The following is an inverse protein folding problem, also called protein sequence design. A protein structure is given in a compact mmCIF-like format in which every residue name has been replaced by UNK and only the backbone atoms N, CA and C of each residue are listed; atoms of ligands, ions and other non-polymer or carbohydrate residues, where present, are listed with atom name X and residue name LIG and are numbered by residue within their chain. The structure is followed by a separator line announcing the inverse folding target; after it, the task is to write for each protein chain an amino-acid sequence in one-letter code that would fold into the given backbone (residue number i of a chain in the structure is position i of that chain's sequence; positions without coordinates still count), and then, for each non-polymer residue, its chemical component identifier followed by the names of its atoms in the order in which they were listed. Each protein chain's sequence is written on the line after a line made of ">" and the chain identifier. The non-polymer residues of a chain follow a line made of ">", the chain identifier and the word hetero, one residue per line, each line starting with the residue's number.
data_IF_572413331157
#
_entry.id   IF_572413331157
#
_cell.length_a   1.000
_cell.length_b   1.000
_cell.length_c   1.000
_cell.angle_alpha   90.00
_cell.angle_beta   90.00
_cell.angle_gamma   90.00
#
_symmetry.space_group_name_H-M   'P 1'
#
loop_
_entity.id
_entity.type
_entity.pdbx_description
1 polymer ?
#
# COMPACT_ATOMS: atom_id res chain seq x y z
N UNK A 1 2.76 9.62 -7.10
CA UNK A 1 2.39 8.92 -5.91
C UNK A 1 3.55 7.90 -5.04
N UNK A 2 3.47 8.07 -3.97
CA UNK A 2 4.49 7.14 -2.46
C UNK A 2 3.72 6.57 -2.21
N UNK A 3 4.15 4.95 -2.20
CA UNK A 3 3.35 3.39 -2.36
C UNK A 3 4.05 2.88 -0.80
N UNK A 4 3.57 3.04 0.02
CA UNK A 4 4.40 2.23 1.24
C UNK A 4 4.34 0.82 1.21
N UNK A 5 5.25 0.22 1.64
CA UNK A 5 5.48 -1.46 1.78
C UNK A 5 6.74 -1.92 2.72
N UNK A 6 6.23 -3.26 3.03
CA UNK A 6 6.72 -3.79 4.04
C UNK A 6 8.09 -4.43 3.21
N UNK A 7 8.92 -4.68 4.18
CA UNK A 7 10.43 -5.12 3.96
C UNK A 7 10.80 -6.87 3.91
N UNK A 8 10.13 -7.46 5.37
CA UNK A 8 10.32 -8.71 5.31
C UNK A 8 8.18 -9.17 5.72
N UNK A 9 7.55 -8.80 5.06
CA UNK A 9 6.31 -9.58 5.65
C UNK A 9 5.98 -10.23 4.60
N UNK A 10 6.73 -11.60 3.87
CA UNK A 10 7.25 -12.73 2.94
C UNK A 10 5.47 -13.69 3.30
N UNK A 11 4.37 -13.90 2.32
CA UNK A 11 4.43 -13.30 1.08
C UNK A 11 4.11 -12.41 0.56
N UNK A 12 3.53 -11.05 1.44
CA UNK A 12 2.59 -10.30 1.19
C UNK A 12 3.57 -9.37 -0.05
N UNK A 13 4.43 -8.40 1.25
CA UNK A 13 5.10 -7.51 0.66
C UNK A 13 6.64 -7.18 1.29
N UNK A 14 7.70 -7.90 0.26
CA UNK A 14 9.13 -8.23 0.88
C UNK A 14 10.14 -7.89 0.27
N UNK A 15 11.62 -7.41 0.68
CA UNK A 15 12.48 -6.71 -0.79
C UNK A 15 13.08 -9.10 -1.02
N UNK A 16 12.81 -9.09 -2.44
CA UNK A 16 13.23 -10.07 -3.28
C UNK A 16 15.08 -10.19 -3.04
N UNK A 17 15.78 -11.16 -3.74
CA UNK A 17 17.38 -10.73 -3.47
C UNK A 17 17.73 -10.13 -4.33
N UNK A 18 17.24 -9.66 -5.65
CA UNK A 18 17.46 -7.97 -5.74
C UNK A 18 16.97 -7.03 -5.61
N UNK A 19 16.50 -6.79 -4.43
CA UNK A 19 16.01 -5.71 -4.03
C UNK A 19 15.18 -4.93 -4.40
N UNK A 20 14.01 -5.91 -5.17
CA UNK A 20 12.67 -5.66 -5.14
C UNK A 20 11.65 -5.86 -4.59
N UNK A 21 11.08 -4.75 -4.36
CA UNK A 21 9.59 -5.03 -3.43
C UNK A 21 8.96 -5.87 -4.32
N UNK A 22 8.46 -7.07 -3.98
CA UNK A 22 7.98 -8.32 -4.52
C UNK A 22 6.50 -8.75 -3.24
N UNK A 23 5.25 -9.15 -3.81
CA UNK A 23 4.75 -10.47 -3.07
C UNK A 23 3.18 -10.14 -3.54
N UNK A 24 2.41 -10.78 -3.10
CA UNK A 24 1.11 -10.72 -3.63
C UNK A 24 0.15 -9.36 -2.96
N UNK A 25 0.46 -9.16 -2.00
CA UNK A 25 -0.18 -7.63 -1.81
C UNK A 25 0.68 -6.55 -2.86
N UNK A 26 1.96 -6.65 -2.89
CA UNK A 26 2.47 -5.36 -3.51
C UNK A 26 2.31 -5.59 -5.30
N UNK A 27 1.74 -7.01 -5.62
CA UNK A 27 0.97 -6.98 -6.93
C UNK A 27 -0.43 -6.07 -7.51
N UNK A 28 -1.39 -6.31 -6.39
CA UNK A 28 -2.32 -4.93 -5.90
C UNK A 28 -1.93 -3.93 -6.07
N UNK A 29 -0.89 -3.30 -5.54
CA UNK A 29 -0.07 -2.24 -5.38
C UNK A 29 0.15 -1.26 -6.32
N UNK A 30 0.78 -2.51 -7.33
CA UNK A 30 1.34 -1.67 -8.59
C UNK A 30 -0.43 -1.83 -9.57
N UNK A 31 -1.32 -2.59 -9.04
CA UNK A 31 -2.02 -2.03 -10.06
C UNK A 31 -3.11 -1.50 -9.85
N UNK A 32 -3.03 -0.98 -8.39
CA UNK A 32 -3.55 0.57 -7.86
C UNK A 32 -2.62 1.72 -8.38
N UNK A 33 -1.66 1.56 -8.16
CA UNK A 33 -0.95 2.67 -9.29
C UNK A 33 -1.22 2.85 -10.94
N UNK A 34 -1.41 1.61 -11.80
CA UNK A 34 -1.53 1.61 -12.91
C UNK A 34 -3.25 2.26 -13.44
N UNK A 35 -3.95 1.85 -12.48
CA UNK A 35 -5.30 2.37 -12.64
C UNK A 35 -5.29 3.80 -12.13
N UNK A 36 -4.51 4.60 -11.03
CA UNK A 36 -3.90 5.96 -10.71
C UNK A 36 -3.50 6.45 -12.17
N UNK A 37 -2.39 5.68 -12.53
CA UNK A 37 -2.23 6.99 -13.98
C UNK A 37 -2.90 6.51 -15.21
N UNK A 38 -3.64 5.57 -15.09
CA UNK A 38 -4.61 5.57 -15.93
C UNK A 38 -5.89 6.77 -16.28
N UNK A 39 -6.12 6.72 -14.69
CA UNK A 39 -7.50 7.61 -14.17
C UNK A 39 -7.07 8.91 -13.95
N UNK A 40 -6.04 9.57 -14.02
CA UNK A 40 -5.11 10.92 -14.01
C UNK A 40 -4.85 11.12 -15.64
N UNK A 41 -4.64 10.30 -16.28
CA UNK A 41 -3.83 10.61 -17.58
C UNK A 41 -2.74 11.02 -17.42
N UNK A 42 -1.92 10.59 -16.79
CA UNK A 42 -0.43 10.37 -16.21
C UNK A 42 0.39 9.67 -16.75
N UNK A 43 0.66 9.05 -17.90
CA UNK A 43 1.68 7.96 -17.63
C UNK A 43 3.02 7.74 -16.85
N UNK A 44 3.67 8.72 -16.99
CA UNK A 44 4.55 9.36 -16.88
C UNK A 44 4.50 9.65 -14.88
N UNK A 45 3.72 9.29 -14.28
CA UNK A 45 3.65 9.37 -12.86
C UNK A 45 4.55 9.03 -11.62
N UNK A 46 4.99 9.79 -11.65
CA UNK A 46 6.49 8.92 -10.56
C UNK A 46 6.29 8.02 -9.35
N UNK A 47 6.09 6.97 -9.60
CA UNK A 47 5.90 6.46 -8.27
C UNK A 47 7.24 5.88 -7.56
N UNK A 48 7.00 6.40 -5.96
CA UNK A 48 8.01 6.18 -4.90
C UNK A 48 8.08 5.41 -3.94
N UNK A 49 8.82 3.95 -3.74
CA UNK A 49 8.47 2.67 -2.26
C UNK A 49 9.05 3.56 -0.96
N UNK A 50 8.18 3.90 -0.31
CA UNK A 50 9.07 4.13 1.01
C UNK A 50 8.65 2.89 2.08
N UNK A 51 9.80 2.68 2.82
CA UNK A 51 9.90 1.17 4.00
C UNK A 51 8.86 1.51 4.69
N UNK A 52 7.68 0.94 5.27
CA UNK A 52 7.33 1.13 6.77
C UNK A 52 7.07 0.04 7.34
N UNK A 53 6.72 0.06 8.72
CA UNK A 53 6.73 -0.71 9.88
C UNK A 53 5.24 -0.98 10.40
N UNK A 54 4.78 -2.25 11.28
CA UNK A 54 3.58 -1.82 11.77
C UNK A 54 3.64 -0.76 12.88
N UNK A 55 4.31 -0.05 13.45
CA UNK A 55 4.40 0.31 14.55
C UNK A 55 4.38 2.13 13.84
N UNK A 56 5.16 2.48 12.59
CA UNK A 56 5.47 4.06 12.17
C UNK A 56 4.00 4.11 10.89
N UNK A 57 3.26 3.32 10.49
CA UNK A 57 2.46 3.01 8.92
C UNK A 57 1.23 4.23 9.31
N UNK A 58 0.78 3.97 10.90
CA UNK A 58 -0.57 5.22 10.85
C UNK A 58 0.26 6.37 11.01
N UNK A 59 1.01 6.94 11.74
CA UNK A 59 1.75 8.31 11.64
C UNK A 59 2.41 8.58 10.45
N UNK A 60 2.48 7.87 9.49
CA UNK A 60 3.11 7.96 8.36
C UNK A 60 2.51 8.13 7.27
N UNK A 61 1.12 7.43 7.63
CA UNK A 61 -0.09 7.74 6.62
C UNK A 61 -0.88 8.98 6.68
N UNK A 62 -0.75 9.60 8.44
CA UNK A 62 -1.55 10.65 8.78
C UNK A 62 -1.09 11.91 8.52
N UNK A 63 0.56 11.91 8.36
CA UNK A 63 1.37 12.72 7.86
C UNK A 63 1.40 13.08 6.27
N UNK A 64 0.81 12.24 5.80
CA UNK A 64 1.28 12.05 4.08
C UNK A 64 2.84 11.35 3.24
N UNK A 65 3.13 10.77 4.25
CA UNK A 65 4.36 10.50 3.94
C UNK A 65 4.50 9.60 3.04
N UNK A 66 3.24 8.54 3.06
CA UNK A 66 2.42 7.84 1.72
C UNK A 66 1.19 7.66 1.79
N UNK A 67 1.20 7.82 0.14
CA UNK A 67 -0.52 7.43 -0.24
C UNK A 67 -1.15 6.29 0.34
N UNK A 68 -0.95 5.67 -0.10
CA UNK A 68 -1.55 4.18 0.56
C UNK A 68 -0.18 2.78 0.64
N UNK A 69 -0.61 2.00 1.39
CA UNK A 69 0.06 0.19 1.61
C UNK A 69 -0.80 -0.81 1.26
N UNK A 70 -0.11 -1.79 0.26
CA UNK A 70 -0.85 -3.25 0.42
C UNK A 70 0.07 -4.35 0.78
N UNK A 71 -0.12 -4.35 2.11
CA UNK A 71 0.44 -5.36 3.21
C UNK A 71 0.31 -6.24 3.95
N UNK A 72 0.32 -6.49 5.01
CA UNK A 72 -0.19 -7.60 6.01
C UNK A 72 -0.92 -6.77 7.45
N UNK A 73 -1.62 -5.52 6.78
CA UNK A 73 -2.29 -5.01 8.08
C UNK A 73 -3.31 -5.20 8.25
N UNK A 74 -4.13 -5.31 9.15
CA UNK A 74 -5.14 -6.31 10.16
C UNK A 74 -6.06 -4.98 9.61
N UNK A 75 -7.50 -5.32 9.33
CA UNK A 75 -8.32 -4.09 9.50
C UNK A 75 -9.37 -4.41 10.72
N UNK A 76 -9.09 -3.28 11.70
CA UNK A 76 -10.34 -3.24 12.89
C UNK A 76 -10.71 -2.20 13.05
N UNK A 77 -11.79 -1.86 13.97
CA UNK A 77 -12.67 -1.13 14.05
C UNK A 77 -11.57 0.11 15.14
N UNK A 78 -11.04 0.13 15.48
CA UNK A 78 -10.16 1.07 16.45
C UNK A 78 -9.32 1.67 15.13
N UNK A 79 -8.59 1.33 14.02
CA UNK A 79 -7.78 1.38 13.18
C UNK A 79 -8.49 2.49 12.00
N UNK A 80 -9.74 1.83 11.84
CA UNK A 80 -10.92 2.52 10.43
C UNK A 80 -11.20 3.57 11.30
N UNK A 81 -11.02 3.99 12.84
CA UNK A 81 -11.55 5.82 13.08
C UNK A 81 -9.89 6.57 12.34
N UNK A 82 -8.73 5.91 12.06
CA UNK A 82 -7.38 6.43 11.94
C UNK A 82 -6.94 6.21 10.46
N UNK A 83 -7.48 5.32 9.59
CA UNK A 83 -7.19 5.13 8.33
C UNK A 83 -8.18 4.33 7.90
N UNK A 84 -8.61 4.37 6.27
CA UNK A 84 -9.15 3.66 5.78
C UNK A 84 -8.55 2.50 5.05
N UNK A 85 -8.70 1.30 5.33
CA UNK A 85 -8.16 -0.11 4.87
C UNK A 85 -9.15 -0.48 3.65
N UNK A 86 -8.65 -1.65 2.80
CA UNK A 86 -8.83 -1.51 1.13
C UNK A 86 -8.49 -3.37 1.51
N UNK A 87 -9.08 -4.00 0.54
CA UNK A 87 -8.97 -5.72 0.35
C UNK A 87 -8.10 -5.66 0.42
N UNK A 88 -6.68 -5.10 -0.42
CA UNK A 88 -5.59 -5.91 -0.53
C UNK A 88 -4.35 -6.67 0.17
N UNK A 89 -5.36 -6.87 1.42
CA UNK A 89 -5.23 -7.74 2.36
C UNK A 89 -6.03 -9.17 2.74
N UNK A 90 -6.60 -8.81 1.97
CA UNK A 90 -7.46 -10.24 1.80
C UNK A 90 -9.09 -10.50 0.67
N UNK A 91 -9.14 -11.55 0.52
CA UNK A 91 -9.81 -11.68 -0.81
C UNK A 91 -11.22 -11.58 -0.36
N UNK A 92 -11.80 -11.13 0.80
CA UNK A 92 -13.46 -10.44 1.44
C UNK A 92 -13.73 -9.42 1.42
N UNK A 93 -13.04 -8.24 1.48
CA UNK A 93 -13.42 -6.64 1.72
C UNK A 93 -12.84 -6.05 0.43
N UNK A 94 -13.91 -5.55 0.24
CA UNK A 94 -14.05 -4.35 -1.36
C UNK A 94 -13.63 -2.88 -0.68
N UNK A 95 -12.72 -2.44 -1.53
CA UNK A 95 -12.24 -1.12 -1.51
C UNK A 95 -12.95 -0.19 -1.43
N UNK A 96 -12.45 0.65 -0.92
CA UNK A 96 -12.56 2.32 -0.93
C UNK A 96 -11.55 2.69 -0.53
N UNK A 97 -10.66 3.75 -2.07
CA UNK A 97 -9.98 4.79 -2.04
C UNK A 97 -10.48 6.18 -2.27
N UNK A 98 -9.93 6.90 -1.03
CA UNK A 98 -10.01 8.54 -1.24
C UNK A 98 -9.38 8.74 -2.31
N UNK A 99 -10.28 9.15 -3.45
CA UNK A 99 -10.03 9.99 -4.28
C UNK A 99 -10.29 11.60 -4.35
#
# INVERSE_FOLDING_TARGET
>A
IVVGHRESSVPFSYYDNQQKVVGYSQDYSNAIVEAVKKKLNKPDLQVKLIPITSQNRIPLLQNGTFDFECGSTTNNVERQKQAASSACASPAESARARI
#
